data_IF_293161019311
#
_entry.id   IF_293161019311
#
_cell.length_a   1.000
_cell.length_b   1.000
_cell.length_c   1.000
_cell.angle_alpha   90.00
_cell.angle_beta   90.00
_cell.angle_gamma   90.00
#
_symmetry.space_group_name_H-M   'P 1'
#
loop_
_entity.id
_entity.type
_entity.pdbx_description
1 polymer ?
#
# COMPACT_ATOMS: atom_id res chain seq x y z
N UNK A 1 -16.00 12.37 31.13
CA UNK A 1 -15.96 13.93 31.23
C UNK A 1 -15.08 13.95 29.73
N UNK A 2 -15.57 14.24 29.15
CA UNK A 2 -15.35 14.71 27.99
C UNK A 2 -14.27 15.92 27.61
N UNK A 3 -13.16 15.26 27.46
CA UNK A 3 -12.08 17.10 27.64
C UNK A 3 -12.56 17.86 26.43
N UNK A 4 -12.98 18.78 26.59
CA UNK A 4 -13.96 20.06 25.90
C UNK A 4 -12.40 20.62 24.58
N UNK A 5 -13.11 20.01 23.45
CA UNK A 5 -11.73 20.79 22.55
C UNK A 5 -11.15 22.44 22.59
N UNK A 6 -10.38 22.18 22.95
CA UNK A 6 -9.75 23.82 23.38
C UNK A 6 -8.58 24.03 22.34
N UNK A 7 -9.43 25.02 21.16
CA UNK A 7 -8.85 25.33 20.22
C UNK A 7 -7.70 26.67 20.86
N UNK A 8 -7.76 27.74 21.67
CA UNK A 8 -6.46 28.50 22.18
C UNK A 8 -5.41 27.74 22.59
N UNK A 9 -5.36 26.67 23.31
CA UNK A 9 -4.04 25.34 23.78
C UNK A 9 -3.51 25.13 22.22
N UNK A 10 -4.75 24.29 21.33
CA UNK A 10 -3.99 24.30 19.93
C UNK A 10 -3.17 25.40 19.62
N UNK A 11 -3.93 26.20 19.49
CA UNK A 11 -3.23 27.69 18.37
C UNK A 11 -1.93 28.24 19.37
N UNK A 12 -1.50 27.98 20.77
CA UNK A 12 -1.02 28.32 21.30
C UNK A 12 0.47 27.83 20.87
N UNK A 13 0.11 26.33 21.63
CA UNK A 13 0.88 25.07 21.30
C UNK A 13 1.93 25.20 20.13
N UNK A 14 0.96 25.55 19.23
CA UNK A 14 1.42 25.86 17.57
C UNK A 14 2.40 26.42 17.38
N UNK A 15 1.86 28.00 17.60
CA UNK A 15 2.96 28.97 18.22
C UNK A 15 4.05 29.34 18.32
N UNK A 16 4.34 27.80 19.93
CA UNK A 16 5.48 27.46 20.45
C UNK A 16 6.39 26.67 19.77
N UNK A 17 5.50 25.98 19.30
CA UNK A 17 6.39 24.65 18.43
C UNK A 17 6.94 25.43 16.88
N UNK A 18 6.12 26.59 16.09
CA UNK A 18 6.78 26.87 14.89
C UNK A 18 7.76 28.34 15.68
N UNK A 19 7.76 28.67 16.56
CA UNK A 19 8.95 29.64 17.17
C UNK A 19 10.43 28.61 17.25
N UNK A 20 10.19 27.58 17.60
CA UNK A 20 11.11 26.41 18.30
C UNK A 20 11.62 25.75 16.73
N UNK A 21 11.27 25.58 15.68
CA UNK A 21 10.98 24.90 14.13
C UNK A 21 10.73 23.73 14.75
N UNK A 22 9.85 23.11 15.41
CA UNK A 22 9.53 21.76 15.45
C UNK A 22 8.48 21.43 14.89
N UNK A 23 8.23 20.09 14.44
CA UNK A 23 7.12 19.85 13.80
C UNK A 23 5.69 19.82 14.07
N UNK A 24 4.40 20.45 13.50
CA UNK A 24 3.18 20.78 14.09
C UNK A 24 2.24 19.88 14.41
N UNK A 25 2.85 18.45 12.95
CA UNK A 25 2.16 17.23 12.86
C UNK A 25 2.86 16.30 13.31
N UNK A 26 2.64 14.99 13.64
CA UNK A 26 2.98 13.77 14.53
C UNK A 26 2.40 13.54 15.81
N UNK A 27 3.04 12.18 16.37
CA UNK A 27 2.74 12.06 17.56
C UNK A 27 2.47 13.36 19.23
N UNK A 28 3.69 14.39 19.22
CA UNK A 28 3.39 15.61 19.44
C UNK A 28 3.06 16.88 19.11
N UNK A 29 2.62 16.79 17.78
CA UNK A 29 2.08 18.16 17.15
C UNK A 29 1.07 18.63 17.74
N UNK A 30 1.21 20.05 17.48
CA UNK A 30 -0.10 20.80 17.94
C UNK A 30 -1.24 20.31 17.39
N UNK A 31 -1.35 19.87 16.10
CA UNK A 31 -2.35 19.49 15.45
C UNK A 31 -2.94 17.61 15.99
N UNK A 32 -2.20 17.35 16.66
CA UNK A 32 -2.37 15.71 16.29
C UNK A 32 -3.95 15.94 17.44
N UNK A 33 -4.21 16.37 18.58
CA UNK A 33 -5.65 16.51 19.40
C UNK A 33 -6.83 16.55 18.00
N UNK A 34 -6.53 17.85 17.16
CA UNK A 34 -7.77 18.41 16.17
C UNK A 34 -8.21 16.72 15.04
N UNK A 35 -6.59 16.62 14.42
CA UNK A 35 -7.23 15.12 14.16
C UNK A 35 -7.38 13.81 14.49
N UNK A 36 -7.35 13.64 15.87
CA UNK A 36 -8.00 12.94 16.66
C UNK A 36 -9.38 12.90 16.88
N UNK A 37 -9.68 14.44 17.38
CA UNK A 37 -11.10 14.79 17.55
C UNK A 37 -12.00 14.83 15.86
N UNK A 38 -11.72 15.06 14.88
CA UNK A 38 -12.24 14.67 13.61
C UNK A 38 -12.38 13.04 13.21
N UNK A 39 -11.90 12.40 13.43
CA UNK A 39 -11.95 10.98 13.13
C UNK A 39 -12.84 10.12 14.04
N UNK A 40 -12.64 10.56 15.60
CA UNK A 40 -13.27 10.33 16.51
C UNK A 40 -14.74 10.75 16.01
N UNK A 41 -15.33 11.78 15.86
CA UNK A 41 -16.31 12.70 15.17
C UNK A 41 -17.15 11.93 14.25
N UNK A 42 -15.80 11.42 13.14
CA UNK A 42 -16.69 10.92 11.83
C UNK A 42 -17.37 9.35 11.76
N UNK A 43 -16.46 8.67 13.00
CA UNK A 43 -16.43 7.22 13.72
C UNK A 43 -17.65 7.13 14.55
N UNK A 44 -18.27 7.88 15.48
CA UNK A 44 -19.26 8.42 16.27
C UNK A 44 -21.07 8.59 15.14
N UNK A 45 -20.47 9.64 13.96
CA UNK A 45 -21.89 9.95 13.18
C UNK A 45 -21.90 8.20 12.39
N UNK A 46 -21.10 7.63 12.15
CA UNK A 46 -21.25 6.76 11.08
C UNK A 46 -21.99 5.31 12.66
N UNK A 47 -21.89 5.34 13.90
CA UNK A 47 -22.41 4.61 14.88
C UNK A 47 -23.63 5.45 14.66
N UNK A 48 -24.19 6.66 14.72
CA UNK A 48 -25.05 7.11 14.86
C UNK A 48 -26.14 6.24 13.54
N UNK A 49 -25.77 6.67 12.43
CA UNK A 49 -26.21 6.40 11.20
C UNK A 49 -26.63 4.82 11.07
N UNK A 50 -25.44 3.81 11.82
CA UNK A 50 -25.73 2.27 11.81
C UNK A 50 -27.15 2.19 13.17
N UNK A 51 -27.23 2.75 14.36
CA UNK A 51 -27.90 2.85 14.85
C UNK A 51 -29.06 3.42 14.96
N UNK A 52 -30.00 3.08 13.78
CA UNK A 52 -31.62 3.75 13.33
C UNK A 52 -32.45 3.12 14.34
N UNK A 53 -33.61 3.82 13.88
CA UNK A 53 -34.78 3.29 15.15
C UNK A 53 -35.02 2.03 14.90
N UNK A 54 -35.16 1.51 13.81
CA UNK A 54 -35.09 -0.11 13.41
C UNK A 54 -34.26 -1.27 14.37
N UNK A 55 -33.22 -0.87 14.60
CA UNK A 55 -31.71 -1.41 14.97
C UNK A 55 -32.00 -1.57 16.58
N UNK A 56 -32.42 -0.34 16.65
CA UNK A 56 -32.83 0.00 18.66
C UNK A 56 -34.16 -0.64 19.07
N UNK A 57 -35.30 -0.32 17.97
CA UNK A 57 -36.08 -1.63 17.99
C UNK A 57 -35.94 -3.31 18.40
N UNK A 58 -34.63 -3.59 17.14
CA UNK A 58 -34.92 -4.94 17.38
C UNK A 58 -33.51 -5.05 18.62
N UNK A 59 -33.13 -4.26 19.65
CA UNK A 59 -32.79 -4.34 20.93
C UNK A 59 -31.34 -3.95 20.59
N UNK A 60 -30.81 -3.47 19.38
CA UNK A 60 -29.20 -3.07 19.21
C UNK A 60 -28.95 -2.06 20.15
N UNK A 61 -27.77 -1.75 20.16
CA UNK A 61 -27.67 -0.22 21.09
C UNK A 61 -26.06 -0.25 21.45
N UNK A 62 -25.67 0.97 21.58
CA UNK A 62 -24.05 1.03 22.14
C UNK A 62 -23.84 0.04 22.78
N UNK A 63 -22.55 -0.10 22.94
CA UNK A 63 -21.96 -0.96 24.04
C UNK A 63 -20.39 -1.01 23.88
N UNK A 64 -20.28 0.65 24.57
CA UNK A 64 -18.83 0.99 24.72
C UNK A 64 -17.87 1.53 23.26
N UNK A 65 -16.72 1.62 23.53
CA UNK A 65 -15.55 2.03 22.64
C UNK A 65 -14.26 1.12 22.76
N UNK A 66 -13.75 1.20 21.42
CA UNK A 66 -12.16 0.30 21.80
C UNK A 66 -11.85 1.06 21.44
N UNK A 67 -10.09 1.39 22.04
CA UNK A 67 -9.34 2.66 21.17
C UNK A 67 -8.20 1.34 20.58
N UNK A 68 -7.98 2.27 19.37
CA UNK A 68 -6.58 1.72 18.61
C UNK A 68 -5.64 3.16 18.37
N UNK A 69 -4.34 2.87 17.94
CA UNK A 69 -3.82 3.71 17.25
C UNK A 69 -3.70 3.13 15.67
N UNK A 70 -3.72 4.54 15.28
CA UNK A 70 -3.99 4.95 13.34
C UNK A 70 -2.51 5.47 13.05
N UNK A 71 -1.82 5.06 11.99
CA UNK A 71 -0.98 5.62 11.41
C UNK A 71 -1.63 6.26 10.52
N UNK A 72 -1.46 7.86 9.91
CA UNK A 72 -1.58 8.48 9.16
C UNK A 72 -0.54 9.37 8.52
N UNK A 73 -1.13 10.06 7.05
CA UNK A 73 0.23 11.09 6.56
C UNK A 73 0.70 11.94 7.44
N UNK A 74 -0.15 12.47 8.50
CA UNK A 74 -0.34 13.40 9.55
C UNK A 74 0.88 12.74 10.74
N UNK A 75 1.05 11.37 10.91
CA UNK A 75 1.70 10.97 11.87
C UNK A 75 0.70 9.68 12.52
N UNK A 76 1.12 9.38 13.94
CA UNK A 76 0.18 8.05 15.11
C UNK A 76 -1.41 9.01 15.58
N UNK A 77 -2.41 8.77 15.60
CA UNK A 77 -3.87 9.32 16.49
C UNK A 77 -4.32 8.27 16.67
N UNK A 78 -4.41 7.96 18.23
CA UNK A 78 -5.48 7.72 19.20
C UNK A 78 -6.97 7.58 18.45
N UNK A 79 -7.55 6.62 18.03
CA UNK A 79 -9.16 6.60 17.32
C UNK A 79 -9.72 5.81 18.80
N UNK A 80 -11.29 6.67 19.45
CA UNK A 80 -11.78 5.74 19.74
C UNK A 80 -13.11 5.19 18.99
N UNK A 81 -12.95 4.20 18.22
CA UNK A 81 -14.05 3.42 17.53
C UNK A 81 -15.13 3.17 18.54
N UNK A 82 -16.58 3.48 18.35
CA UNK A 82 -18.00 2.75 19.01
C UNK A 82 -17.94 1.69 18.61
N UNK A 83 -18.86 0.31 19.41
CA UNK A 83 -19.21 -0.48 19.69
C UNK A 83 -21.12 -0.68 19.56
N UNK A 84 -21.57 -1.44 18.49
CA UNK A 84 -22.81 -2.16 19.12
C UNK A 84 -22.98 -3.33 19.73
N UNK A 85 -23.80 -3.43 20.39
CA UNK A 85 -24.28 -4.56 21.41
C UNK A 85 -24.01 -5.85 20.57
N UNK A 86 -24.56 -5.69 19.49
CA UNK A 86 -24.82 -7.23 18.05
C UNK A 86 -23.91 -7.37 17.28
N UNK A 87 -22.72 -6.69 17.72
CA UNK A 87 -21.20 -6.61 16.63
C UNK A 87 -21.20 -6.26 15.46
N UNK A 88 -22.42 -5.92 15.00
CA UNK A 88 -23.01 -5.98 13.75
C UNK A 88 -22.29 -4.15 12.88
N UNK A 89 -21.86 -3.34 13.26
CA UNK A 89 -21.93 -1.76 13.04
C UNK A 89 -19.96 -2.39 12.29
N UNK A 90 -20.21 -2.05 11.13
CA UNK A 90 -18.84 -2.38 10.39
C UNK A 90 -18.38 -0.93 9.79
N UNK A 91 -17.32 0.05 10.17
CA UNK A 91 -17.18 1.58 10.18
C UNK A 91 -16.71 1.82 8.91
N UNK A 92 -16.63 2.99 8.13
CA UNK A 92 -16.10 2.86 6.50
C UNK A 92 -14.90 3.65 6.48
N UNK A 93 -15.00 4.86 7.40
CA UNK A 93 -13.93 5.84 7.18
C UNK A 93 -12.59 5.05 8.52
N UNK A 94 -12.69 4.10 9.24
CA UNK A 94 -11.34 3.25 9.58
C UNK A 94 -12.10 2.20 10.21
N UNK A 95 -11.53 1.43 9.06
CA UNK A 95 -12.03 -0.04 8.94
C UNK A 95 -12.05 -0.85 10.43
N UNK A 96 -12.46 -1.76 10.54
CA UNK A 96 -11.99 -3.00 11.88
C UNK A 96 -10.57 -3.29 11.60
N UNK A 97 -10.05 -3.26 12.49
CA UNK A 97 -8.46 -3.64 12.87
C UNK A 97 -7.51 -3.04 11.35
N UNK A 98 -7.82 -2.33 11.08
CA UNK A 98 -7.02 -1.28 10.15
C UNK A 98 -6.24 -0.23 11.41
N UNK A 99 -5.29 0.19 11.04
CA UNK A 99 -3.73 0.71 12.01
C UNK A 99 -3.48 1.18 11.05
N UNK A 100 -3.34 1.28 9.72
CA UNK A 100 -2.86 2.64 8.36
C UNK A 100 -3.79 2.83 8.08
N UNK A 101 -4.04 4.47 7.91
CA UNK A 101 -5.30 5.08 6.92
C UNK A 101 -4.73 5.39 5.83
N UNK A 102 -4.67 4.34 4.65
CA UNK A 102 -3.65 3.95 3.83
C UNK A 102 -3.05 4.34 2.70
N UNK A 103 -3.78 5.66 2.31
CA UNK A 103 -3.75 5.65 0.50
C UNK A 103 -2.40 6.77 0.59
N UNK A 104 -2.16 8.12 1.43
CA UNK A 104 -0.89 8.38 1.63
C UNK A 104 0.34 7.70 1.89
N UNK A 105 0.49 6.72 2.74
CA UNK A 105 1.52 6.29 3.59
C UNK A 105 1.99 4.59 2.20
N UNK A 106 0.69 4.01 1.80
CA UNK A 106 1.21 3.09 1.40
C UNK A 106 1.54 3.34 0.16
N UNK A 107 1.11 4.14 -0.30
CA UNK A 107 1.80 4.44 -1.58
C UNK A 107 3.07 5.30 -1.27
N UNK A 108 3.56 5.85 -0.19
CA UNK A 108 4.77 5.91 -0.07
C UNK A 108 5.76 4.69 0.19
N UNK A 109 5.27 3.81 1.31
CA UNK A 109 6.14 2.71 1.48
C UNK A 109 6.10 2.17 -0.37
N UNK A 110 5.21 1.73 -0.91
CA UNK A 110 5.76 1.02 -2.58
C UNK A 110 6.26 1.59 -3.11
N UNK A 111 6.13 3.40 -3.41
CA UNK A 111 7.36 4.04 -3.93
C UNK A 111 8.99 4.03 -3.43
N UNK A 112 8.98 3.81 -1.54
CA UNK A 112 10.29 3.59 -1.62
C UNK A 112 10.89 2.30 -1.41
N UNK A 113 9.77 1.87 -1.91
CA UNK A 113 10.23 0.22 -1.86
C UNK A 113 10.89 -0.16 -3.66
N UNK A 114 9.77 0.38 -4.17
CA UNK A 114 10.24 0.60 -5.47
C UNK A 114 12.00 0.93 -5.91
N UNK A 115 11.93 2.00 -5.54
CA UNK A 115 13.43 2.83 -5.52
C UNK A 115 14.32 2.15 -4.51
N UNK A 116 14.18 0.65 -4.00
CA UNK A 116 15.36 0.04 -3.94
C UNK A 116 15.56 -0.01 -2.42
N UNK A 117 14.96 0.67 -1.63
CA UNK A 117 15.16 0.21 0.59
C UNK A 117 14.46 -0.50 0.37
N UNK A 118 15.60 -1.16 1.25
CA UNK A 118 15.04 -2.56 1.96
C UNK A 118 13.60 -2.29 2.96
N UNK A 119 13.32 -3.39 3.16
CA UNK A 119 11.83 -3.16 4.46
C UNK A 119 12.39 -2.55 5.84
N UNK A 120 13.45 -2.59 6.37
CA UNK A 120 14.22 -2.51 7.44
C UNK A 120 14.59 -0.63 7.14
N UNK A 121 15.03 -0.45 5.77
CA UNK A 121 15.29 1.26 5.92
C UNK A 121 14.33 1.88 5.70
N UNK A 122 13.05 1.42 4.91
CA UNK A 122 11.58 2.32 4.87
C UNK A 122 11.36 2.26 6.33
N UNK A 123 11.17 1.09 7.51
CA UNK A 123 10.80 1.02 8.91
C UNK A 123 11.35 2.36 9.61
N UNK A 124 13.24 2.73 9.53
CA UNK A 124 13.34 2.80 9.90
C UNK A 124 12.80 5.04 9.20
N UNK A 125 13.04 4.96 8.51
CA UNK A 125 12.37 6.37 7.51
C UNK A 125 11.05 6.90 8.30
N UNK A 126 10.41 5.74 8.52
CA UNK A 126 8.76 5.73 9.11
C UNK A 126 9.00 6.14 10.18
N UNK A 127 9.90 5.63 11.09
CA UNK A 127 9.96 6.45 12.56
C UNK A 127 11.06 7.44 12.27
N UNK A 128 11.49 7.99 12.00
CA UNK A 128 12.21 9.35 11.66
C UNK A 128 11.41 10.46 11.30
N UNK A 129 10.08 10.09 10.37
CA UNK A 129 9.86 10.94 9.65
C UNK A 129 8.32 10.91 10.02
N UNK A 130 7.86 10.30 10.39
CA UNK A 130 6.43 9.96 10.91
C UNK A 130 6.42 9.56 12.30
N UNK A 131 7.25 9.61 13.25
CA UNK A 131 7.54 8.98 14.40
C UNK A 131 6.53 7.77 14.93
N UNK A 132 6.60 6.79 14.41
CA UNK A 132 6.52 5.72 14.41
C UNK A 132 7.55 4.52 13.85
N UNK A 133 7.17 3.11 14.10
CA UNK A 133 8.14 1.95 13.70
C UNK A 133 7.01 1.62 12.83
N UNK A 134 7.07 1.06 11.26
CA UNK A 134 6.09 0.22 11.16
C UNK A 134 7.13 -1.39 11.09
N UNK A 135 6.57 -2.93 11.16
CA UNK A 135 7.57 -3.71 10.85
C UNK A 135 7.88 -3.81 9.63
N UNK A 136 8.69 -4.88 9.58
CA UNK A 136 9.25 -5.12 8.20
C UNK A 136 8.30 -6.00 7.37
N UNK A 137 7.21 -6.81 8.32
CA UNK A 137 6.67 -7.94 7.78
C UNK A 137 5.03 -6.99 7.32
N UNK A 138 4.74 -5.93 8.37
CA UNK A 138 3.58 -4.80 7.65
C UNK A 138 4.34 -4.32 6.25
N UNK A 139 5.39 -3.98 6.27
CA UNK A 139 5.90 -2.76 5.13
C UNK A 139 5.60 -4.19 4.17
N UNK A 140 6.50 -5.53 3.98
CA UNK A 140 5.82 -6.54 2.88
C UNK A 140 4.75 -6.65 3.06
N UNK A 141 3.55 -7.01 3.79
CA UNK A 141 2.07 -7.17 3.19
C UNK A 141 1.48 -6.06 2.54
N UNK A 142 1.73 -4.42 3.01
CA UNK A 142 1.80 -3.24 2.18
C UNK A 142 2.24 -3.38 0.85
N UNK A 143 3.26 -3.65 0.35
CA UNK A 143 3.91 -3.94 -0.93
C UNK A 143 3.20 -4.91 -1.61
N UNK A 144 2.74 -5.95 -1.04
CA UNK A 144 1.99 -7.48 -1.44
C UNK A 144 0.79 -7.41 -1.91
N UNK A 145 0.19 -5.79 -1.70
CA UNK A 145 -1.08 -4.99 -2.37
C UNK A 145 -0.91 -4.85 -4.02
N UNK A 146 -0.02 -4.67 -4.43
CA UNK A 146 0.59 -4.52 -5.96
C UNK A 146 0.37 -5.42 -6.61
N UNK A 147 0.42 -6.52 -6.42
CA UNK A 147 0.55 -8.09 -6.72
C UNK A 147 -0.84 -8.39 -7.77
N UNK A 148 -2.05 -7.60 -7.31
CA UNK A 148 -2.89 -8.05 -8.43
C UNK A 148 -2.83 -7.25 -9.68
N UNK A 149 -2.05 -5.89 -9.27
CA UNK A 149 -1.94 -4.71 -10.52
C UNK A 149 -0.90 -5.76 -11.17
N UNK A 150 0.42 -6.31 -10.43
CA UNK A 150 1.70 -6.90 -11.42
C UNK A 150 0.89 -8.00 -12.31
N UNK A 151 -0.10 -8.60 -11.85
CA UNK A 151 -0.98 -9.74 -12.37
C UNK A 151 -1.65 -9.40 -13.97
N UNK A 152 -2.05 -8.13 -13.23
CA UNK A 152 -3.25 -7.92 -14.78
C UNK A 152 -2.13 -7.32 -15.48
N UNK A 153 -1.51 -6.23 -15.31
CA UNK A 153 -0.15 -6.17 -16.12
C UNK A 153 0.86 -6.94 -17.10
N UNK A 154 0.93 -8.02 -16.58
CA UNK A 154 1.64 -9.43 -16.89
C UNK A 154 0.59 -9.77 -18.14
N UNK A 155 -0.59 -9.97 -18.01
CA UNK A 155 -1.79 -10.43 -18.80
C UNK A 155 -2.25 -9.29 -19.73
N UNK A 156 -2.13 -8.18 -19.72
CA UNK A 156 -2.79 -7.13 -20.45
C UNK A 156 -2.50 -7.52 -22.02
N UNK A 157 -3.72 -6.79 -22.63
CA UNK A 157 -3.48 -7.05 -24.37
C UNK A 157 -2.20 -6.27 -24.76
N UNK A 158 -1.41 -6.91 -25.43
CA UNK A 158 -0.43 -6.34 -26.57
C UNK A 158 -0.66 -5.76 -28.38
N UNK A 159 0.01 -5.22 -28.37
CA UNK A 159 -0.82 -4.59 -30.03
C UNK A 159 0.22 -6.17 -31.21
N UNK A 160 -0.33 -5.62 -31.90
CA UNK A 160 -0.39 -6.43 -32.76
C UNK A 160 0.84 -6.69 -33.57
N UNK A 161 1.42 -5.60 -33.66
CA UNK A 161 3.21 -5.82 -34.15
C UNK A 161 4.09 -5.04 -33.54
N UNK A 162 5.17 -5.79 -33.35
CA UNK A 162 6.29 -4.98 -32.66
C UNK A 162 7.44 -5.03 -33.45
N UNK A 163 8.18 -4.00 -34.03
CA UNK A 163 9.23 -3.76 -34.99
C UNK A 163 10.78 -4.71 -34.79
N UNK A 164 10.73 -4.50 -32.91
CA UNK A 164 12.35 -5.17 -32.77
C UNK A 164 11.65 -5.52 -31.19
N UNK A 165 11.85 -6.50 -30.95
CA UNK A 165 11.96 -6.85 -29.84
C UNK A 165 13.62 -7.44 -29.20
N UNK A 166 13.48 -7.33 -28.17
CA UNK A 166 14.70 -8.07 -26.98
C UNK A 166 14.59 -8.89 -25.87
N UNK A 167 15.23 -9.95 -25.93
CA UNK A 167 14.76 -10.82 -24.96
C UNK A 167 16.41 -11.03 -24.06
N UNK A 168 16.57 -10.55 -23.08
CA UNK A 168 17.92 -10.65 -21.92
C UNK A 168 17.36 -11.07 -20.71
N UNK A 169 18.34 -11.70 -19.97
CA UNK A 169 18.21 -12.39 -19.00
C UNK A 169 19.04 -11.39 -17.58
N UNK A 170 18.68 -11.89 -16.44
CA UNK A 170 19.51 -10.67 -15.40
C UNK A 170 18.88 -11.49 -14.25
N UNK A 171 20.25 -12.57 -13.86
CA UNK A 171 20.55 -13.03 -12.94
C UNK A 171 20.36 -12.99 -11.33
N UNK A 172 19.37 -13.16 -10.68
CA UNK A 172 19.34 -13.00 -8.93
C UNK A 172 19.67 -13.95 -8.13
N UNK A 173 20.45 -13.90 -6.93
CA UNK A 173 20.26 -14.74 -6.01
C UNK A 173 18.83 -15.13 -4.89
N UNK A 174 18.15 -16.12 -4.87
CA UNK A 174 16.93 -15.77 -4.48
C UNK A 174 17.42 -16.85 -3.15
N UNK A 175 17.00 -17.20 -1.97
CA UNK A 175 16.30 -18.24 -0.74
C UNK A 175 15.41 -18.89 -1.44
N UNK A 176 15.70 -20.05 -1.49
CA UNK A 176 14.91 -21.27 -1.63
C UNK A 176 13.78 -21.22 -0.20
N UNK A 177 12.86 -22.21 -0.30
CA UNK A 177 12.12 -22.92 0.84
C UNK A 177 12.73 -23.81 1.78
N UNK A 178 14.30 -24.28 1.99
CA UNK A 178 15.04 -25.12 2.01
C UNK A 178 16.32 -23.98 2.97
N UNK A 179 16.54 -22.42 2.71
CA UNK A 179 17.18 -21.20 2.67
C UNK A 179 19.01 -21.50 2.15
N UNK A 180 18.41 -22.48 1.22
CA UNK A 180 20.10 -22.36 0.20
C UNK A 180 19.49 -21.20 -0.81
N UNK A 181 20.66 -20.12 -1.21
CA UNK A 181 20.44 -19.55 -2.29
C UNK A 181 20.87 -20.13 -3.46
N UNK A 182 19.91 -19.68 -4.17
CA UNK A 182 19.69 -20.72 -5.55
C UNK A 182 19.93 -19.12 -6.81
N UNK A 183 20.60 -19.43 -7.41
CA UNK A 183 20.37 -18.26 -8.99
C UNK A 183 19.37 -18.61 -9.62
N UNK A 184 18.15 -17.70 -9.57
CA UNK A 184 17.46 -17.70 -10.74
C UNK A 184 17.78 -16.73 -12.06
N UNK A 185 17.10 -16.95 -12.66
CA UNK A 185 17.48 -15.75 -14.15
C UNK A 185 16.03 -15.04 -14.36
N UNK A 186 15.65 -14.13 -14.54
CA UNK A 186 14.92 -13.36 -14.95
C UNK A 186 14.59 -12.78 -16.54
N UNK A 187 13.99 -12.94 -17.44
CA UNK A 187 14.02 -13.30 -18.76
C UNK A 187 12.58 -12.04 -19.13
N UNK A 188 13.45 -10.89 -19.52
CA UNK A 188 12.94 -9.57 -19.67
C UNK A 188 12.49 -9.67 -21.38
N UNK A 189 11.22 -9.21 -21.57
CA UNK A 189 10.97 -9.09 -23.29
C UNK A 189 10.72 -7.46 -23.84
N UNK A 190 12.13 -7.05 -24.09
CA UNK A 190 11.63 -5.48 -24.27
C UNK A 190 10.81 -5.29 -25.32
N UNK A 191 10.53 -4.36 -26.22
CA UNK A 191 10.12 -4.34 -27.37
C UNK A 191 10.17 -2.12 -28.05
N UNK A 192 10.18 -1.95 -28.98
CA UNK A 192 9.74 -1.00 -29.45
C UNK A 192 8.41 -0.95 -30.23
N UNK A 193 7.52 -0.38 -29.80
CA UNK A 193 5.95 -0.14 -30.65
C UNK A 193 6.28 0.78 -31.99
N UNK A 194 5.31 0.72 -32.56
CA UNK A 194 4.92 0.71 -33.79
C UNK A 194 5.31 2.73 -34.13
N UNK A 195 5.12 3.42 -32.97
CA UNK A 195 4.80 4.47 -32.54
C UNK A 195 6.67 5.29 -31.98
N UNK A 196 7.72 4.26 -31.99
CA UNK A 196 9.13 3.76 -31.40
C UNK A 196 9.20 4.17 -29.93
N UNK A 197 7.91 3.82 -29.13
CA UNK A 197 8.39 3.83 -28.00
C UNK A 197 8.77 2.39 -27.18
N UNK A 198 9.29 2.61 -26.19
CA UNK A 198 9.78 1.28 -25.77
C UNK A 198 8.96 1.03 -24.70
N UNK A 199 8.77 -0.52 -24.92
CA UNK A 199 7.67 -0.89 -23.90
C UNK A 199 8.31 -2.68 -23.11
N UNK A 200 7.81 -2.98 -22.07
CA UNK A 200 8.12 -4.18 -21.65
C UNK A 200 7.13 -4.98 -21.86
N UNK A 201 7.31 -5.47 -22.51
CA UNK A 201 6.03 -6.97 -23.22
C UNK A 201 6.21 -7.85 -22.06
N UNK A 202 6.70 -8.73 -20.90
CA UNK A 202 6.28 -9.57 -20.54
C UNK A 202 8.09 -9.67 -19.50
N UNK A 203 7.69 -10.53 -18.11
CA UNK A 203 8.71 -10.81 -16.71
C UNK A 203 8.72 -11.85 -16.98
N UNK A 204 9.52 -12.82 -16.62
CA UNK A 204 9.30 -14.39 -16.93
C UNK A 204 10.69 -14.88 -15.90
N UNK A 205 10.59 -16.01 -14.96
CA UNK A 205 11.34 -16.52 -14.20
C UNK A 205 11.28 -17.98 -14.61
N UNK A 206 12.40 -18.23 -14.77
CA UNK A 206 12.64 -19.57 -15.12
C UNK A 206 13.87 -20.10 -14.24
N UNK A 207 13.56 -21.69 -14.10
CA UNK A 207 14.87 -22.53 -13.13
C UNK A 207 15.63 -23.00 -14.19
N UNK A 208 15.05 -23.35 -15.29
CA UNK A 208 15.97 -23.74 -16.47
C UNK A 208 16.02 -22.96 -17.85
N UNK A 209 16.94 -22.53 -18.68
CA UNK A 209 16.84 -22.59 -20.12
C UNK A 209 17.19 -23.11 -20.66
N UNK A 210 15.85 -23.37 -21.37
CA UNK A 210 15.54 -24.56 -22.66
C UNK A 210 14.17 -24.19 -23.89
N UNK A 211 14.29 -24.63 -24.52
CA UNK A 211 13.46 -24.43 -25.71
C UNK A 211 12.08 -24.54 -25.67
N UNK A 212 11.30 -25.31 -24.60
CA UNK A 212 10.19 -25.38 -24.80
C UNK A 212 9.83 -23.75 -23.24
N UNK A 213 10.65 -23.32 -22.36
CA UNK A 213 10.44 -22.15 -21.98
C UNK A 213 10.32 -21.23 -22.63
N UNK A 214 11.63 -21.25 -23.75
CA UNK A 214 11.38 -19.55 -25.08
C UNK A 214 9.73 -19.92 -25.74
N UNK A 215 9.42 -21.76 -25.89
CA UNK A 215 8.26 -21.64 -26.71
C UNK A 215 7.05 -21.00 -26.08
N UNK A 216 7.06 -21.28 -24.41
CA UNK A 216 5.50 -20.16 -23.79
C UNK A 216 5.89 -19.29 -23.46
N UNK A 217 7.04 -18.58 -23.69
CA UNK A 217 7.27 -17.35 -23.30
C UNK A 217 6.64 -16.51 -25.19
N UNK A 218 6.67 -17.22 -26.10
CA UNK A 218 6.78 -16.63 -27.30
C UNK A 218 4.84 -16.77 -27.42
N UNK A 219 4.70 -17.99 -27.19
CA UNK A 219 3.14 -18.36 -26.74
C UNK A 219 2.31 -17.57 -25.76
N UNK A 220 2.48 -17.10 -25.21
CA UNK A 220 2.22 -15.70 -24.22
C UNK A 220 2.19 -14.83 -24.83
N UNK A 221 3.03 -14.47 -25.61
CA UNK A 221 3.19 -12.76 -26.30
C UNK A 221 1.73 -12.66 -27.40
N UNK A 222 1.91 -14.07 -27.75
CA UNK A 222 0.98 -14.36 -28.88
C UNK A 222 -0.35 -14.64 -28.74
N UNK A 223 -0.91 -14.98 -27.58
CA UNK A 223 -2.23 -15.21 -27.08
C UNK A 223 -2.81 -13.88 -26.47
N UNK A 224 -1.51 -13.09 -25.86
CA UNK A 224 -1.52 -11.29 -25.80
C UNK A 224 -2.04 -10.20 -26.92
N UNK A 225 -1.64 -10.98 -27.62
CA UNK A 225 -2.34 -10.35 -29.41
C UNK A 225 -0.90 -10.18 -29.97
N UNK A 226 0.06 -10.57 -29.80
CA UNK A 226 1.03 -10.28 -30.99
C UNK A 226 1.03 -11.31 -31.89
N UNK A 227 1.07 -11.10 -33.52
CA UNK A 227 0.84 -11.21 -34.80
C UNK A 227 2.00 -11.82 -35.06
N UNK A 228 2.72 -10.52 -34.69
CA UNK A 228 4.40 -10.42 -36.12
C UNK A 228 5.22 -9.55 -35.38
N UNK A 229 6.64 -9.91 -35.17
CA UNK A 229 7.41 -9.04 -35.08
C UNK A 229 8.52 -9.47 -35.70
N UNK A 230 9.11 -8.32 -36.36
CA UNK A 230 9.72 -8.08 -37.69
C UNK A 230 11.26 -7.95 -37.22
N UNK A 231 12.05 -7.94 -35.95
CA UNK A 231 13.27 -8.49 -35.75
C UNK A 231 13.09 -8.84 -34.29
N UNK A 232 13.81 -10.10 -33.94
CA UNK A 232 13.76 -10.43 -32.44
C UNK A 232 15.70 -10.38 -32.39
N UNK A 233 16.16 -9.71 -31.21
CA UNK A 233 17.57 -10.12 -30.85
C UNK A 233 17.63 -10.47 -29.08
N UNK A 234 17.98 -11.93 -29.61
CA UNK A 234 18.41 -12.93 -28.82
C UNK A 234 19.35 -13.00 -27.70
#
# INVERSE_FOLDING_TARGET
MSEEFDFERIKNKAIEQLKAGKPLLGKDGAFAPLLESILNAALEGEMDAHLSEDERMSGNRRNGKMQKQVQTSMGEVTVSTPRDRNSTFDPQFIKKRETILAEGVADRIIGLYALGNSTREISDWMEENLGNRVSAETISSITDRVLPEIKAWRSRSLDYIYPIVWMDAIHYKVMDERGCAITHAIYNVLAIDKDGRKDLLGMYISKNEGANFWLNVLTDLQNRGVHDILIACV
#
